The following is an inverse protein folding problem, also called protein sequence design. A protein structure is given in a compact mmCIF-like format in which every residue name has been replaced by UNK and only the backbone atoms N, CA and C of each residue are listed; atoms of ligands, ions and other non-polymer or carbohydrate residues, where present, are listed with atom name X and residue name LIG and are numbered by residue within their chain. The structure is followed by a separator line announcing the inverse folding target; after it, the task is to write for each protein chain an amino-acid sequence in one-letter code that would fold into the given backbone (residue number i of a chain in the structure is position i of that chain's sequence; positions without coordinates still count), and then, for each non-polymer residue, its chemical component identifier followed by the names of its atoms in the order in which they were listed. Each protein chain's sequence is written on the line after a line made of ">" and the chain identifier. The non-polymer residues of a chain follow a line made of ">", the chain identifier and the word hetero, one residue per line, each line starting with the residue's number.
data_IF_191871008129
#
_entry.id   IF_191871008129
#
_cell.length_a   1.000
_cell.length_b   1.000
_cell.length_c   1.000
_cell.angle_alpha   90.00
_cell.angle_beta   90.00
_cell.angle_gamma   90.00
#
_symmetry.space_group_name_H-M   'P 1'
#
loop_
_entity.id
_entity.type
_entity.pdbx_description
1 polymer ?
#
# COMPACT_ATOMS: atom_id res chain seq x y z
N UNK A 1 16.47 -24.26 6.50
CA UNK A 1 17.29 -23.37 5.50
C UNK A 1 17.39 -22.54 5.69
N UNK A 2 19.03 -21.70 6.01
CA UNK A 2 19.63 -20.89 6.09
C UNK A 2 19.41 -19.97 4.52
N UNK A 3 18.55 -18.99 4.63
CA UNK A 3 18.29 -18.13 3.29
C UNK A 3 19.31 -17.17 3.42
N UNK A 4 20.10 -17.72 2.15
CA UNK A 4 21.35 -16.91 1.83
C UNK A 4 20.95 -15.97 0.99
N UNK A 5 20.68 -14.48 1.61
CA UNK A 5 19.93 -13.33 0.89
C UNK A 5 21.11 -13.01 0.17
N UNK A 6 21.30 -12.65 -1.03
CA UNK A 6 22.10 -11.88 -1.89
C UNK A 6 23.13 -10.77 -1.11
N UNK A 7 24.45 -10.53 -2.21
CA UNK A 7 25.30 -9.62 -1.03
C UNK A 7 24.28 -8.51 -0.80
N UNK A 8 23.93 -8.09 -2.11
CA UNK A 8 22.84 -6.72 -2.58
C UNK A 8 22.27 -6.56 -1.02
N UNK A 9 21.44 -7.52 -1.04
CA UNK A 9 20.35 -7.32 -0.39
C UNK A 9 20.96 -7.42 1.19
N UNK A 10 21.84 -7.88 1.41
CA UNK A 10 22.77 -7.68 2.85
C UNK A 10 23.53 -6.46 3.24
N UNK A 11 24.02 -6.21 2.34
CA UNK A 11 24.50 -4.98 2.13
C UNK A 11 23.69 -3.57 2.28
N UNK A 12 22.72 -3.68 1.91
CA UNK A 12 21.28 -2.74 1.84
C UNK A 12 21.32 -2.81 3.67
N UNK A 13 20.58 -3.78 3.61
CA UNK A 13 20.23 -3.76 5.32
C UNK A 13 21.19 -4.05 6.45
N UNK A 14 22.32 -3.73 5.61
CA UNK A 14 23.31 -2.99 7.06
C UNK A 14 23.13 -1.37 7.00
N UNK A 15 23.37 -0.88 5.84
CA UNK A 15 22.59 0.37 5.71
C UNK A 15 22.23 1.04 6.45
N UNK A 16 22.32 1.93 7.57
CA UNK A 16 21.53 2.29 8.95
C UNK A 16 20.08 3.62 8.19
N UNK A 17 20.35 4.07 6.94
CA UNK A 17 19.14 4.44 6.07
C UNK A 17 18.09 3.63 5.40
N UNK A 18 18.52 1.94 5.22
CA UNK A 18 17.68 1.38 5.28
C UNK A 18 16.22 1.19 5.99
N UNK A 19 16.45 2.19 7.52
CA UNK A 19 15.45 1.71 8.33
C UNK A 19 14.55 3.23 7.90
N UNK A 20 14.33 4.18 7.49
CA UNK A 20 13.78 4.69 6.56
C UNK A 20 12.56 4.59 6.19
N UNK A 21 11.42 5.27 5.38
CA UNK A 21 10.58 4.91 4.91
C UNK A 21 10.81 5.07 3.69
N UNK A 22 10.97 4.32 2.58
CA UNK A 22 10.86 4.63 0.93
C UNK A 22 9.89 4.15 0.11
N UNK A 23 9.02 5.33 -0.17
CA UNK A 23 7.81 5.38 -1.17
C UNK A 23 7.84 4.41 -2.19
N UNK A 24 9.29 4.77 -3.17
CA UNK A 24 9.88 4.11 -4.01
C UNK A 24 9.78 2.17 -3.97
N UNK A 25 10.44 1.96 -2.59
CA UNK A 25 9.89 0.46 -2.17
C UNK A 25 8.73 0.22 -1.87
N UNK A 26 8.10 0.80 -1.47
CA UNK A 26 6.62 0.39 -1.42
C UNK A 26 5.62 0.16 -2.85
N UNK A 27 6.62 1.35 -3.52
CA UNK A 27 5.45 1.36 -5.00
C UNK A 27 6.08 0.40 -5.78
N UNK A 28 7.27 -0.23 -5.88
CA UNK A 28 7.31 -1.34 -6.05
C UNK A 28 6.85 -2.58 -5.99
N UNK A 29 7.28 -3.04 -4.27
CA UNK A 29 6.34 -3.92 -3.98
C UNK A 29 4.69 -3.68 -4.05
N UNK A 30 4.01 -2.94 -4.27
CA UNK A 30 2.58 -2.84 -4.76
C UNK A 30 2.56 -3.53 -5.81
N UNK A 31 3.37 -3.33 -7.27
CA UNK A 31 3.80 -3.44 -8.33
C UNK A 31 4.09 -4.84 -8.47
N UNK A 32 4.65 -5.06 -7.48
CA UNK A 32 5.02 -6.64 -7.51
C UNK A 32 4.04 -8.08 -7.12
N UNK A 33 3.18 -7.09 -6.11
CA UNK A 33 2.46 -8.08 -5.60
C UNK A 33 0.91 -8.13 -6.72
N UNK A 34 0.25 -7.24 -7.29
CA UNK A 34 -0.48 -6.84 -8.45
C UNK A 34 0.40 -7.82 -9.82
N UNK A 35 1.23 -7.73 -9.60
CA UNK A 35 1.98 -8.68 -11.25
C UNK A 35 1.96 -10.21 -10.63
N UNK A 36 2.59 -11.03 -9.61
CA UNK A 36 2.64 -11.88 -9.52
C UNK A 36 2.25 -12.77 -8.23
N UNK A 37 0.99 -12.10 -7.66
CA UNK A 37 0.31 -12.14 -6.36
C UNK A 37 -1.56 -12.50 -6.91
N UNK A 38 -2.07 -13.37 -5.85
CA UNK A 38 -3.12 -13.51 -6.97
C UNK A 38 -4.43 -12.42 -6.49
N UNK A 39 -5.35 -12.23 -6.38
CA UNK A 39 -6.67 -11.74 -6.36
C UNK A 39 -6.34 -11.61 -5.11
N UNK A 40 -7.20 -10.00 -4.68
CA UNK A 40 -6.93 -9.26 -3.50
C UNK A 40 -6.85 -8.07 -3.08
N UNK A 41 -7.42 -7.10 -2.04
CA UNK A 41 -7.21 -5.74 -1.94
C UNK A 41 -5.53 -5.76 -1.41
N UNK A 42 -5.13 -4.69 -1.17
CA UNK A 42 -3.72 -3.59 -0.71
C UNK A 42 -4.01 -3.29 0.38
N UNK A 43 -3.72 -3.54 1.53
CA UNK A 43 -3.85 -2.35 2.26
C UNK A 43 -2.17 -1.97 2.89
N UNK A 44 -2.11 -0.56 2.72
CA UNK A 44 -0.84 -0.02 2.88
C UNK A 44 -1.13 1.04 3.97
N UNK A 45 -0.14 0.30 5.34
CA UNK A 45 -0.17 1.79 6.22
C UNK A 45 1.16 2.06 6.38
N UNK A 46 1.19 4.11 6.49
CA UNK A 46 1.84 4.92 6.14
C UNK A 46 1.47 5.72 7.44
N UNK A 47 2.40 6.53 8.27
CA UNK A 47 2.48 7.73 9.12
C UNK A 47 2.09 8.67 9.39
N UNK A 48 1.36 9.13 8.16
CA UNK A 48 0.49 10.30 8.19
C UNK A 48 -0.01 10.79 6.74
N UNK A 49 -0.76 11.56 6.38
CA UNK A 49 -1.32 12.39 5.43
C UNK A 49 -0.67 12.69 4.41
N UNK A 50 1.10 13.10 4.74
CA UNK A 50 1.48 13.46 3.90
C UNK A 50 2.52 12.30 2.64
N UNK A 51 2.68 11.49 3.27
CA UNK A 51 3.10 10.17 2.66
C UNK A 51 1.61 9.30 1.82
N UNK A 52 0.76 9.66 2.26
CA UNK A 52 -0.43 8.72 2.13
C UNK A 52 -0.96 9.93 0.42
N UNK A 53 -0.65 11.10 0.81
CA UNK A 53 -0.81 12.01 -0.46
C UNK A 53 0.54 11.70 -1.58
N UNK A 54 1.53 12.09 -0.96
CA UNK A 54 3.06 11.37 -1.93
C UNK A 54 2.63 10.18 -2.77
N UNK A 55 2.36 9.17 -2.10
CA UNK A 55 2.39 7.96 -2.40
C UNK A 55 1.24 7.53 -3.32
N UNK A 56 0.13 8.28 -3.56
CA UNK A 56 -1.21 8.51 -4.47
C UNK A 56 -1.03 8.82 -5.08
N UNK A 57 -0.01 9.82 -5.60
CA UNK A 57 0.29 10.83 -6.96
C UNK A 57 1.16 9.88 -7.33
N UNK A 58 2.10 8.98 -7.01
CA UNK A 58 3.57 8.46 -7.15
C UNK A 58 2.80 7.35 -7.78
N UNK A 59 1.35 6.67 -7.11
CA UNK A 59 1.11 5.36 -7.97
C UNK A 59 0.13 5.91 -9.37
N UNK A 60 -0.29 6.66 -8.60
CA UNK A 60 -0.80 7.16 -10.40
C UNK A 60 0.24 7.79 -11.42
N UNK A 61 1.30 8.98 -11.21
CA UNK A 61 2.19 8.73 -12.33
C UNK A 61 3.42 7.53 -12.89
N UNK A 62 3.03 6.12 -12.00
CA UNK A 62 3.35 4.90 -12.20
C UNK A 62 2.13 4.21 -12.84
N UNK A 63 0.65 5.11 -13.10
CA UNK A 63 -0.03 4.17 -14.37
C UNK A 63 -1.09 3.27 -13.62
N UNK A 64 -0.93 3.00 -12.19
CA UNK A 64 -2.07 2.53 -11.20
C UNK A 64 -2.78 3.70 -11.03
N UNK A 65 -4.45 3.51 -12.31
CA UNK A 65 -4.96 4.93 -12.33
C UNK A 65 -6.69 3.61 -12.16
N UNK A 66 -7.85 4.69 -12.16
CA UNK A 66 -8.95 3.79 -12.82
C UNK A 66 -9.11 3.56 -13.49
N UNK A 67 -8.40 4.38 -14.84
CA UNK A 67 -8.47 4.15 -16.27
C UNK A 67 -7.40 3.02 -16.71
N UNK A 68 -6.96 1.86 -15.89
CA UNK A 68 -6.08 1.18 -16.13
C UNK A 68 -6.39 0.15 -15.04
N UNK A 69 -7.19 0.06 -14.56
CA UNK A 69 -7.98 -1.06 -13.82
C UNK A 69 -7.77 -1.21 -12.00
N UNK A 70 -7.20 0.06 -11.30
CA UNK A 70 -6.96 0.72 -10.27
C UNK A 70 -8.06 1.35 -9.63
N UNK A 71 -8.28 0.77 -7.89
CA UNK A 71 -8.86 1.66 -7.29
C UNK A 71 -7.66 2.07 -6.50
N UNK A 72 -7.16 3.39 -6.20
CA UNK A 72 -6.40 3.82 -5.03
C UNK A 72 -7.40 4.67 -4.23
N UNK A 73 -7.36 4.04 -2.29
CA UNK A 73 -7.94 4.73 -1.60
C UNK A 73 -7.26 5.63 -0.57
N UNK A 74 -7.17 6.74 -0.36
CA UNK A 74 -6.57 7.33 0.44
C UNK A 74 -7.64 7.09 1.98
N UNK A 75 -7.18 7.00 3.18
CA UNK A 75 -7.68 6.97 3.86
C UNK A 75 -7.27 7.25 5.65
N UNK A 76 -7.90 8.41 6.28
CA UNK A 76 -7.17 9.33 6.99
C UNK A 76 -8.14 9.53 7.96
N UNK A 77 -7.74 9.64 9.52
CA UNK A 77 -8.93 10.34 10.38
C UNK A 77 -9.77 11.70 9.81
N UNK A 78 -8.83 12.09 9.41
CA UNK A 78 -9.69 13.79 8.72
C UNK A 78 -10.39 13.99 7.82
N UNK A 79 -10.61 12.59 7.25
CA UNK A 79 -11.76 12.34 6.07
C UNK A 79 -12.42 12.82 6.54
N UNK A 80 -14.00 12.72 5.58
CA UNK A 80 -15.01 13.13 5.70
C UNK A 80 -15.78 11.24 6.29
N UNK A 81 -16.47 11.04 6.46
CA UNK A 81 -17.28 9.73 6.70
C UNK A 81 -17.70 9.45 5.61
N UNK A 82 -18.18 9.73 4.36
CA UNK A 82 -18.54 9.46 2.88
C UNK A 82 -17.11 9.20 2.74
N UNK A 83 -16.11 9.68 2.81
CA UNK A 83 -15.04 8.97 1.71
C UNK A 83 -14.33 7.87 2.67
N UNK A 84 -14.41 7.97 4.22
CA UNK A 84 -13.71 6.98 4.48
C UNK A 84 -14.65 5.60 4.35
N UNK A 85 -15.95 5.54 4.18
CA UNK A 85 -17.06 4.50 3.62
C UNK A 85 -17.02 4.18 2.89
N UNK A 86 -16.27 4.98 1.35
CA UNK A 86 -15.93 4.14 0.23
C UNK A 86 -14.72 2.76 0.45
N UNK A 87 -13.96 2.79 1.37
CA UNK A 87 -13.03 1.49 1.46
C UNK A 87 -13.48 0.11 1.66
N UNK A 88 -15.12 0.20 2.33
CA UNK A 88 -16.09 -1.14 2.32
C UNK A 88 -16.32 -1.59 1.15
N UNK A 89 -16.54 -0.36 -0.26
CA UNK A 89 -17.03 -1.13 -1.09
C UNK A 89 -16.12 -2.21 -2.05
N UNK A 90 -16.48 -3.07 -2.14
CA UNK A 90 -15.89 -3.93 -3.22
C UNK A 90 -15.58 -3.76 -4.62
N UNK A 91 -14.46 -3.55 -5.57
CA UNK A 91 -14.04 -2.82 -6.68
C UNK A 91 -15.07 -3.69 -7.74
N UNK A 92 -14.92 -3.40 -8.49
CA UNK A 92 -15.79 -3.86 -10.30
C UNK A 92 -14.70 -5.22 -10.25
N UNK A 93 -15.08 -6.39 -11.26
CA UNK A 93 -14.56 -7.47 -11.29
C UNK A 93 -13.17 -7.20 -12.74
N UNK A 94 -12.16 -7.72 -12.24
CA UNK A 94 -10.80 -7.34 -12.43
C UNK A 94 -10.10 -5.42 -12.05
N UNK A 95 -10.77 -5.29 -11.52
CA UNK A 95 -9.71 -4.15 -11.01
C UNK A 95 -9.25 -4.14 -9.51
N UNK A 96 -8.04 -4.10 -9.03
CA UNK A 96 -7.37 -3.67 -7.85
C UNK A 96 -7.62 -2.65 -7.11
N UNK A 97 -8.28 -3.04 -5.83
CA UNK A 97 -8.04 -2.19 -4.63
C UNK A 97 -7.22 -1.87 -4.38
N UNK A 98 -6.72 -0.50 -3.88
CA UNK A 98 -5.13 -0.07 -2.82
C UNK A 98 -5.76 0.58 -2.44
N UNK A 99 -5.58 0.53 -0.66
CA UNK A 99 -6.17 0.99 0.57
C UNK A 99 -4.58 2.32 0.96
N UNK A 100 -4.60 3.29 1.04
CA UNK A 100 -2.99 3.49 1.64
C UNK A 100 -4.24 4.28 2.84
N UNK A 101 -3.67 3.88 3.97
CA UNK A 101 -4.10 4.14 5.66
C UNK A 101 -2.96 4.58 6.31
N UNK A 102 -3.54 5.01 7.58
CA UNK A 102 -2.82 5.73 8.88
C UNK A 102 -3.63 4.23 9.42
N UNK A 103 -2.65 4.36 11.23
CA UNK A 103 -3.36 3.30 11.82
C UNK A 103 -4.87 3.41 12.04
N UNK A 104 -5.59 4.32 11.67
CA UNK A 104 -7.05 4.09 11.50
C UNK A 104 -7.54 2.68 11.03
N UNK A 105 -6.85 2.21 9.86
CA UNK A 105 -7.03 0.83 9.22
C UNK A 105 -7.13 -0.22 10.20
N UNK A 106 -6.20 -0.44 11.60
CA UNK A 106 -5.93 -0.95 12.52
C UNK A 106 -6.42 -1.49 13.22
N UNK A 107 -7.06 -0.43 13.86
CA UNK A 107 -7.80 -0.62 15.16
C UNK A 107 -9.43 -0.35 14.75
N UNK A 108 -10.05 0.39 13.72
CA UNK A 108 -11.16 0.89 13.67
C UNK A 108 -11.79 0.39 12.57
N UNK A 109 -11.53 -0.39 11.18
CA UNK A 109 -11.91 -0.68 9.92
C UNK A 109 -11.76 -1.74 9.60
N UNK A 110 -12.54 -2.68 9.66
CA UNK A 110 -12.33 -3.87 8.80
C UNK A 110 -12.93 -3.98 6.99
N UNK A 111 -11.71 -4.28 6.55
CA UNK A 111 -11.78 -3.92 5.18
C UNK A 111 -11.82 -5.57 4.20
N UNK A 112 -13.25 -6.12 4.40
CA UNK A 112 -13.32 -7.82 4.45
C UNK A 112 -12.65 -8.49 2.94
N UNK A 113 -12.41 -7.35 1.92
CA UNK A 113 -11.66 -7.99 0.88
C UNK A 113 -10.19 -8.04 0.89
N UNK A 114 -9.22 -7.32 2.06
CA UNK A 114 -7.91 -7.02 1.88
C UNK A 114 -7.80 -8.85 1.89
N UNK A 115 -6.28 -8.98 1.40
CA UNK A 115 -5.30 -10.00 1.39
C UNK A 115 -4.27 -9.90 1.49
N UNK A 116 -3.66 -8.28 1.29
CA UNK A 116 -2.23 -8.41 1.09
C UNK A 116 -1.92 -7.04 2.20
N UNK A 117 -1.10 -7.04 3.07
CA UNK A 117 -0.86 -6.15 3.73
C UNK A 117 0.69 -5.41 3.73
N UNK A 118 0.87 -3.74 3.63
CA UNK A 118 2.17 -3.19 3.40
C UNK A 118 2.49 -2.62 4.58
N UNK A 119 3.02 -3.04 5.68
CA UNK A 119 3.39 -2.41 7.12
C UNK A 119 4.61 -1.44 7.17
N UNK A 120 4.72 -0.37 7.24
CA UNK A 120 5.73 0.36 7.03
C UNK A 120 6.33 0.62 8.22
N UNK A 121 6.00 0.35 9.27
CA UNK A 121 6.31 0.02 10.64
C UNK A 121 6.80 1.42 11.55
N UNK A 122 5.88 1.91 10.76
CA UNK A 122 5.81 3.06 12.23
C UNK A 122 4.71 4.41 12.17
#
# INVERSE_FOLDING_TARGET
>A
ASKNYSAQVIDFLYNQDSEELSLELVTELIKYIDRTQGEGAILVFLPGWDKISTLNRMLTQEGLSERAGYLVIPLHSMLSTVSQKSVFNRPPRGVRKIVIATNIAETSITIDDVVYVVDCGR
#
